data_IF_705407609072
#
_entry.id   IF_705407609072
#
_cell.length_a   1.000
_cell.length_b   1.000
_cell.length_c   1.000
_cell.angle_alpha   90.00
_cell.angle_beta   90.00
_cell.angle_gamma   90.00
#
_symmetry.space_group_name_H-M   'P 1'
#
loop_
_entity.id
_entity.type
_entity.pdbx_description
1 polymer ?
#
# COMPACT_ATOMS: atom_id res chain seq x y z
N UNK A 1 25.37 -5.53 -3.70
CA UNK A 1 24.23 -4.72 -3.63
C UNK A 1 23.32 -5.32 -4.50
N UNK A 2 22.10 -5.88 -3.79
CA UNK A 2 20.86 -6.59 -4.14
C UNK A 2 19.75 -6.15 -4.44
N UNK A 3 19.68 -4.49 -5.64
CA UNK A 3 19.03 -4.13 -6.04
C UNK A 3 18.91 -4.24 -7.55
N UNK A 4 16.99 -4.64 -7.85
CA UNK A 4 16.94 -4.71 -9.24
C UNK A 4 16.95 -3.56 -9.83
N UNK A 5 18.03 -3.59 -10.98
CA UNK A 5 18.55 -2.74 -11.85
C UNK A 5 17.10 -2.83 -13.15
N UNK A 6 16.77 -1.93 -13.57
CA UNK A 6 16.34 -0.39 -13.28
C UNK A 6 15.59 -0.79 -11.62
N UNK A 7 16.19 0.21 -11.10
CA UNK A 7 15.47 0.46 -9.82
C UNK A 7 13.71 0.88 -10.35
N UNK A 8 13.18 0.00 -9.50
CA UNK A 8 12.00 0.11 -9.72
C UNK A 8 10.94 1.41 -9.00
N UNK A 9 11.75 2.40 -8.14
CA UNK A 9 11.71 3.40 -7.52
C UNK A 9 11.88 4.54 -8.50
N UNK A 10 10.33 5.31 -8.23
CA UNK A 10 9.98 6.60 -9.14
C UNK A 10 10.66 7.69 -8.94
N UNK A 11 11.48 8.32 -9.66
CA UNK A 11 12.59 9.24 -9.18
C UNK A 11 11.55 10.78 -8.83
N UNK A 12 10.23 11.13 -9.08
CA UNK A 12 9.45 11.60 -8.85
C UNK A 12 7.53 11.46 -8.38
N UNK A 13 7.43 12.24 -8.06
CA UNK A 13 5.56 11.62 -7.63
C UNK A 13 4.39 11.40 -8.88
N UNK A 14 3.65 10.46 -8.91
CA UNK A 14 2.99 10.68 -10.09
C UNK A 14 1.67 11.40 -9.40
N UNK A 15 1.66 11.63 -11.04
CA UNK A 15 0.28 12.85 -11.09
C UNK A 15 -0.92 11.81 -11.46
N UNK A 16 -2.14 12.56 -10.81
CA UNK A 16 -3.48 11.89 -11.22
C UNK A 16 -3.78 10.37 -10.23
N UNK A 17 -2.97 10.34 -8.89
CA UNK A 17 -3.45 9.67 -8.28
C UNK A 17 -5.16 8.66 -7.51
N UNK A 18 -5.79 9.75 -7.52
CA UNK A 18 -7.11 9.35 -7.12
C UNK A 18 -6.80 9.05 -5.79
N UNK A 19 -8.24 8.47 -4.94
CA UNK A 19 -7.80 8.02 -3.74
C UNK A 19 -6.65 7.00 -3.37
N UNK A 20 -6.37 7.52 -1.89
CA UNK A 20 -5.38 7.12 -0.93
C UNK A 20 -5.91 5.97 0.06
N UNK A 21 -5.48 4.81 -0.47
CA UNK A 21 -5.24 3.94 1.09
C UNK A 21 -4.13 3.40 1.92
N UNK A 22 -4.41 3.31 2.92
CA UNK A 22 -3.45 3.53 3.70
C UNK A 22 -3.10 1.51 3.47
N UNK A 23 -2.04 1.00 3.39
CA UNK A 23 -1.45 -0.18 4.22
C UNK A 23 -1.07 -0.33 5.05
N UNK A 24 -0.96 -1.12 6.00
CA UNK A 24 0.09 -1.33 7.23
C UNK A 24 -0.31 -2.80 7.23
N UNK A 25 1.03 -3.37 7.37
CA UNK A 25 1.52 -4.65 7.34
C UNK A 25 2.63 -5.06 8.36
N UNK A 26 2.51 -6.22 8.63
CA UNK A 26 3.28 -7.06 9.23
C UNK A 26 4.85 -7.62 8.62
N UNK A 27 6.11 -7.57 8.93
CA UNK A 27 7.02 -7.56 8.24
C UNK A 27 7.59 -8.87 9.00
N UNK A 28 7.42 -10.12 9.00
CA UNK A 28 8.51 -10.87 9.63
C UNK A 28 9.97 -10.89 9.88
N UNK A 29 10.63 -11.36 10.66
CA UNK A 29 11.99 -11.07 10.88
C UNK A 29 12.52 -11.58 12.19
N UNK A 30 13.58 -11.64 12.72
CA UNK A 30 14.34 -11.36 13.61
C UNK A 30 13.31 -11.02 15.26
N UNK A 31 12.75 -10.06 14.49
CA UNK A 31 11.53 -9.08 15.56
C UNK A 31 10.31 -8.99 14.83
N UNK A 32 9.19 -9.50 15.01
CA UNK A 32 7.71 -8.55 14.62
C UNK A 32 8.58 -7.16 13.66
N UNK A 33 7.55 -6.80 12.89
CA UNK A 33 7.72 -5.09 12.53
C UNK A 33 6.38 -4.86 11.89
N UNK A 34 6.16 -3.36 12.36
CA UNK A 34 4.91 -3.15 11.60
C UNK A 34 5.47 -1.94 10.32
N UNK A 35 5.29 -1.82 8.82
CA UNK A 35 5.15 -1.15 8.07
C UNK A 35 3.87 -0.43 7.39
N UNK A 36 3.99 0.87 6.94
CA UNK A 36 2.67 1.60 6.86
C UNK A 36 3.10 2.33 5.22
N UNK A 37 2.45 1.72 4.24
CA UNK A 37 2.93 2.06 2.93
C UNK A 37 1.32 2.66 2.35
N UNK A 38 1.57 4.27 1.61
CA UNK A 38 0.25 4.46 1.05
C UNK A 38 0.06 3.92 -0.44
N UNK A 39 -1.12 3.64 -0.80
CA UNK A 39 -1.19 3.09 -2.13
C UNK A 39 -2.35 3.83 -2.80
N UNK A 40 -2.44 3.60 -4.16
CA UNK A 40 -3.16 4.26 -5.15
C UNK A 40 -3.59 3.33 -6.21
N UNK A 41 -4.52 2.77 -5.73
CA UNK A 41 -5.01 1.86 -6.95
C UNK A 41 -5.58 2.12 -8.28
N UNK A 42 -5.80 3.22 -8.19
CA UNK A 42 -6.97 4.01 -9.34
C UNK A 42 -5.72 5.26 -9.86
N UNK A 43 -4.52 5.38 -10.03
CA UNK A 43 -3.84 6.63 -10.64
C UNK A 43 -3.71 5.97 -12.08
N UNK A 44 -3.65 7.15 -12.17
CA UNK A 44 -3.27 7.33 -14.04
C UNK A 44 -2.10 6.91 -14.35
N UNK A 45 -2.34 5.61 -15.78
CA UNK A 45 -1.01 5.30 -15.66
C UNK A 45 -1.09 4.08 -15.00
N UNK A 46 -1.58 3.73 -13.92
CA UNK A 46 -1.46 2.28 -13.54
C UNK A 46 -1.50 2.46 -11.77
N UNK A 47 -1.72 1.52 -11.23
CA UNK A 47 -1.33 1.51 -9.33
C UNK A 47 -0.11 2.31 -9.20
N UNK A 48 -0.13 2.96 -8.32
CA UNK A 48 1.03 3.18 -7.31
C UNK A 48 1.21 3.58 -6.16
N UNK A 49 2.30 2.99 -5.39
CA UNK A 49 2.40 2.95 -3.84
C UNK A 49 3.55 3.83 -3.94
N UNK A 50 3.33 4.13 -1.84
CA UNK A 50 4.82 5.45 -1.60
C UNK A 50 5.00 4.38 -0.22
N UNK A 51 5.86 4.72 -0.32
CA UNK A 51 6.64 4.05 1.11
C UNK A 51 7.47 5.33 1.48
N UNK A 52 7.04 5.39 2.68
CA UNK A 52 7.65 6.72 3.80
C UNK A 52 9.31 6.39 3.74
N UNK A 53 10.34 6.94 3.45
CA UNK A 53 11.69 6.72 3.67
C UNK A 53 12.15 6.60 5.43
N UNK A 54 13.15 6.15 5.55
CA UNK A 54 13.50 5.90 7.03
C UNK A 54 12.24 5.04 8.11
N UNK A 55 11.07 4.31 7.44
CA UNK A 55 10.65 3.62 8.14
C UNK A 55 11.49 2.42 8.96
N UNK A 56 11.69 2.43 10.45
CA UNK A 56 12.27 1.56 11.22
C UNK A 56 11.89 0.32 10.99
N UNK A 57 12.42 -0.81 10.94
CA UNK A 57 11.93 -1.84 11.34
C UNK A 57 13.35 -3.33 11.75
N UNK A 58 12.51 -4.16 12.62
CA UNK A 58 14.01 -5.20 12.77
C UNK A 58 14.83 -4.57 14.21
N UNK A 59 14.54 -3.47 14.63
CA UNK A 59 15.42 -2.38 15.41
C UNK A 59 16.72 -1.86 14.85
N UNK A 60 17.43 -2.39 13.91
CA UNK A 60 18.66 -1.93 13.15
C UNK A 60 18.55 -1.33 11.44
N UNK A 61 17.25 -1.58 10.77
CA UNK A 61 17.33 -1.38 9.99
C UNK A 61 16.09 -0.47 8.90
N UNK A 62 16.22 0.18 8.10
CA UNK A 62 15.48 1.24 7.92
C UNK A 62 14.79 1.39 6.42
N UNK A 63 13.91 1.79 5.60
CA UNK A 63 12.59 1.51 4.41
C UNK A 63 13.90 3.15 3.53
N UNK A 64 13.92 2.58 2.41
CA UNK A 64 15.11 3.74 1.47
C UNK A 64 13.75 4.17 1.23
N UNK A 65 12.85 3.49 0.83
CA UNK A 65 11.12 4.88 0.41
C UNK A 65 11.27 5.20 -0.88
N UNK A 66 10.43 5.66 -0.85
CA UNK A 66 9.89 6.10 -2.07
C UNK A 66 8.55 5.48 -3.14
N UNK A 67 8.64 6.48 -4.02
CA UNK A 67 7.33 6.10 -5.27
C UNK A 67 7.72 4.71 -6.06
N UNK A 68 6.52 3.80 -6.29
CA UNK A 68 6.86 2.79 -6.64
C UNK A 68 5.29 2.80 -7.81
N UNK A 69 5.79 1.86 -9.02
CA UNK A 69 4.58 1.94 -10.04
C UNK A 69 4.47 0.76 -10.38
N UNK A 70 3.23 0.32 -10.11
CA UNK A 70 2.82 -1.33 -10.11
C UNK A 70 2.12 -1.27 -11.38
N UNK A 71 2.00 -2.95 -11.50
CA UNK A 71 1.46 -3.05 -13.15
C UNK A 71 -0.18 -3.37 -12.88
N UNK A 72 -1.30 -3.03 -13.57
CA UNK A 72 -2.46 -3.07 -13.68
C UNK A 72 -2.59 -4.94 -12.93
N UNK A 73 -2.20 -5.88 -12.99
CA UNK A 73 -2.14 -7.13 -12.35
C UNK A 73 -2.32 -6.84 -10.97
N UNK A 74 -1.42 -6.20 -10.36
CA UNK A 74 -1.71 -5.67 -9.14
C UNK A 74 -3.28 -5.44 -8.49
N UNK A 75 -4.02 -4.45 -9.59
CA UNK A 75 -5.64 -3.68 -9.10
C UNK A 75 -6.21 -4.48 -9.33
N UNK A 76 -6.10 -5.93 -10.44
CA UNK A 76 -6.84 -7.11 -10.51
C UNK A 76 -6.78 -7.63 -9.38
N UNK A 77 -5.66 -8.03 -8.74
CA UNK A 77 -5.79 -8.84 -7.34
C UNK A 77 -6.49 -8.44 -6.00
N UNK A 78 -6.21 -6.75 -5.85
CA UNK A 78 -6.80 -5.93 -4.93
C UNK A 78 -8.42 -6.25 -5.30
N UNK A 79 -8.62 -5.82 -6.44
CA UNK A 79 -10.28 -6.24 -6.89
C UNK A 79 -10.87 -6.80 -6.72
N UNK A 80 -10.02 -8.78 -6.67
CA UNK A 80 -10.34 -9.55 -6.22
C UNK A 80 -10.23 -10.05 -4.57
N UNK A 81 -9.47 -9.18 -3.94
CA UNK A 81 -9.43 -9.50 -2.67
C UNK A 81 -10.34 -8.30 -2.14
N UNK A 82 -11.48 -7.90 -2.69
CA UNK A 82 -12.65 -6.86 -2.30
C UNK A 82 -12.97 -5.60 -2.37
N UNK A 83 -11.10 -4.87 -3.26
CA UNK A 83 -11.10 -3.59 -3.53
C UNK A 83 -12.56 -3.36 -4.46
N UNK A 84 -12.79 -1.73 -4.78
CA UNK A 84 -13.87 -1.85 -5.35
C UNK A 84 -13.39 -1.62 -6.83
N UNK A 85 -13.95 -2.03 -8.04
CA UNK A 85 -13.58 -1.78 -9.11
C UNK A 85 -13.32 -0.51 -9.71
N UNK A 86 -14.04 0.42 -9.70
CA UNK A 86 -14.24 1.65 -9.59
C UNK A 86 -13.57 2.52 -8.48
N UNK A 87 -13.10 3.47 -8.82
CA UNK A 87 -12.72 4.80 -7.51
C UNK A 87 -13.80 5.28 -6.95
N UNK A 88 -14.41 5.16 -5.85
CA UNK A 88 -15.13 5.61 -5.04
C UNK A 88 -15.34 6.87 -5.29
N UNK A 89 -16.49 7.53 -5.10
CA UNK A 89 -16.38 8.71 -5.60
C UNK A 89 -15.79 9.27 -4.35
N UNK A 90 -14.72 10.65 -4.96
CA UNK A 90 -14.59 11.18 -3.30
C UNK A 90 -15.77 12.28 -3.43
N UNK A 91 -16.37 12.07 -2.69
CA UNK A 91 -17.41 12.97 -1.87
C UNK A 91 -16.69 13.89 -1.88
N UNK A 92 -16.58 15.05 -2.65
CA UNK A 92 -16.68 16.01 -2.19
C UNK A 92 -18.33 16.39 -2.62
N UNK A 93 -18.82 15.94 -1.24
CA UNK A 93 -20.40 16.82 -1.03
C UNK A 93 -19.83 18.27 -0.94
N UNK A 94 -20.25 18.93 -1.90
CA UNK A 94 -20.63 20.39 -1.66
C UNK A 94 -21.94 20.29 -0.86
N UNK A 95 -21.85 20.33 0.65
CA UNK A 95 -22.49 20.96 1.17
C UNK A 95 -22.72 22.36 0.69
N UNK A 96 -23.28 23.19 0.05
CA UNK A 96 -23.64 24.39 0.25
C UNK A 96 -24.22 24.88 1.76
N UNK A 97 -22.61 25.00 2.80
CA UNK A 97 -23.25 26.00 3.69
C UNK A 97 -23.43 24.81 4.51
N UNK A 98 -22.58 24.19 5.48
CA UNK A 98 -22.67 24.13 7.39
C UNK A 98 -21.36 23.46 7.45
N UNK A 99 -21.36 23.95 8.66
CA UNK A 99 -19.93 23.79 9.46
C UNK A 99 -19.93 22.41 10.29
N UNK A 100 -19.07 21.73 9.89
CA UNK A 100 -19.07 20.03 11.09
C UNK A 100 -19.60 19.19 10.53
N UNK A 101 -18.58 18.11 10.17
CA UNK A 101 -18.60 16.99 10.73
C UNK A 101 -17.66 16.06 9.79
N UNK A 102 -16.38 15.62 10.72
CA UNK A 102 -15.55 14.74 9.67
C UNK A 102 -16.12 13.12 9.94
N UNK A 103 -16.07 13.02 8.59
CA UNK A 103 -16.33 11.60 8.14
C UNK A 103 -15.05 10.33 7.94
N UNK A 104 -14.16 10.22 9.22
CA UNK A 104 -12.71 9.56 8.45
C UNK A 104 -13.22 8.08 8.33
N UNK A 105 -12.99 7.39 7.14
CA UNK A 105 -13.29 6.20 6.00
C UNK A 105 -11.90 5.68 6.53
N UNK A 106 -12.20 4.93 7.64
CA UNK A 106 -10.85 4.08 7.96
C UNK A 106 -11.46 2.78 7.08
N UNK A 107 -11.19 2.36 6.27
CA UNK A 107 -11.31 1.02 5.36
C UNK A 107 -9.99 0.51 6.10
N UNK A 108 -9.86 -0.34 6.82
CA UNK A 108 -8.42 -1.15 7.45
C UNK A 108 -9.19 -2.55 6.75
N UNK A 109 -8.22 -2.74 5.65
CA UNK A 109 -8.71 -4.10 4.71
C UNK A 109 -7.53 -4.92 5.40
N UNK A 110 -7.35 -5.55 6.16
CA UNK A 110 -6.30 -6.83 6.61
C UNK A 110 -6.38 -7.59 5.75
N UNK A 111 -5.77 -7.61 4.83
CA UNK A 111 -4.95 -8.51 3.68
C UNK A 111 -4.59 -9.34 4.89
N UNK A 112 -4.98 -10.86 5.51
CA UNK A 112 -5.09 -12.06 5.57
C UNK A 112 -4.37 -12.28 4.25
N UNK A 113 -2.98 -12.38 4.02
CA UNK A 113 -2.29 -13.00 2.29
C UNK A 113 -1.88 -14.47 3.14
N UNK A 114 -2.56 -15.33 2.45
CA UNK A 114 -2.59 -16.35 2.23
C UNK A 114 -1.27 -16.29 0.94
N UNK A 115 -0.32 -17.38 1.37
CA UNK A 115 0.59 -17.63 -0.12
C UNK A 115 2.15 -17.64 1.07
N UNK A 116 2.58 -18.40 1.68
CA UNK A 116 3.94 -18.61 1.82
C UNK A 116 3.89 -20.33 2.65
N UNK A 117 3.01 -20.85 2.29
CA UNK A 117 3.30 -22.50 2.44
C UNK A 117 4.75 -22.74 2.23
N UNK A 118 5.49 -22.73 3.16
CA UNK A 118 7.34 -23.45 2.85
C UNK A 118 7.33 -24.79 3.55
N UNK A 119 6.89 -25.61 3.60
CA UNK A 119 7.41 -26.99 4.56
C UNK A 119 8.36 -26.90 5.61
N UNK A 120 8.05 -26.58 6.62
CA UNK A 120 9.19 -27.05 7.39
C UNK A 120 8.84 -28.69 8.27
N UNK A 121 9.28 -29.74 7.40
CA UNK A 121 9.09 -31.13 7.86
C UNK A 121 10.10 -30.50 9.33
N UNK A 122 9.45 -31.05 10.17
CA UNK A 122 10.78 -31.49 11.78
C UNK A 122 9.98 -32.90 12.13
N UNK A 123 10.49 -33.94 11.79
CA UNK A 123 11.31 -35.10 12.54
C UNK A 123 11.74 -34.72 13.47
N UNK A 124 10.45 -35.58 14.73
CA UNK A 124 11.62 -35.85 15.68
C UNK A 124 12.13 -37.71 15.50
#
# INVERSE_FOLDING_TARGET
MYGQSPSPILRTKPTGLGPRYAVVYTVPGPTTSTMEQDLYPYAAGGPASYMRPGQRFWGTQSTVGGWYRGTSALKTMLIKAGLPQTAPASDRVRIGGLRGIGIAAAAGVVLAGAGFAVLRRRRR
#
